data_IF_451384285387
#
_entry.id   IF_451384285387
#
_cell.length_a   1.000
_cell.length_b   1.000
_cell.length_c   1.000
_cell.angle_alpha   90.00
_cell.angle_beta   90.00
_cell.angle_gamma   90.00
#
_symmetry.space_group_name_H-M   'P 1'
#
loop_
_entity.id
_entity.type
_entity.pdbx_description
1 polymer ?
#
# COMPACT_ATOMS: atom_id res chain seq x y z
N UNK A 1 18.82 7.60 5.58
CA UNK A 1 18.67 7.36 4.77
C UNK A 1 18.47 8.56 3.53
N UNK A 2 19.36 7.99 2.65
CA UNK A 2 18.92 9.48 1.32
C UNK A 2 17.78 8.99 0.51
N UNK A 3 16.60 10.05 0.40
CA UNK A 3 15.13 10.05 -0.49
C UNK A 3 15.60 10.79 -1.29
N UNK A 4 15.39 10.36 -2.48
CA UNK A 4 15.17 11.33 -3.70
C UNK A 4 13.92 10.67 -4.70
N UNK A 5 13.23 12.08 -5.39
CA UNK A 5 12.38 12.10 -6.25
C UNK A 5 12.56 11.01 -7.33
N UNK A 6 11.45 10.41 -7.68
CA UNK A 6 11.65 9.11 -9.44
C UNK A 6 10.26 9.34 -9.72
N UNK A 7 10.63 9.50 -11.02
CA UNK A 7 8.99 9.16 -11.75
C UNK A 7 8.76 7.97 -11.72
N UNK A 8 7.69 8.00 -11.52
CA UNK A 8 6.80 6.49 -11.07
C UNK A 8 7.15 5.83 -12.62
N UNK A 9 7.53 4.59 -12.43
CA UNK A 9 8.28 3.27 -13.15
C UNK A 9 6.76 3.03 -14.35
N UNK A 10 5.57 3.03 -13.67
CA UNK A 10 4.36 2.68 -14.73
C UNK A 10 4.08 3.60 -15.48
N UNK A 11 3.61 5.02 -14.74
CA UNK A 11 3.15 6.00 -15.71
C UNK A 11 3.91 6.95 -16.16
N UNK A 12 5.41 7.04 -15.55
CA UNK A 12 6.29 7.70 -16.03
C UNK A 12 5.95 9.47 -15.72
N UNK A 13 4.57 9.61 -15.46
CA UNK A 13 4.28 11.23 -14.78
C UNK A 13 4.21 11.48 -13.58
N UNK A 14 3.85 10.74 -12.56
CA UNK A 14 3.89 11.39 -11.30
C UNK A 14 5.51 11.26 -10.55
N UNK A 15 5.53 11.92 -9.60
CA UNK A 15 7.16 11.75 -9.18
C UNK A 15 6.27 11.72 -7.38
N UNK A 16 7.72 10.13 -7.28
CA UNK A 16 7.34 9.55 -5.79
C UNK A 16 8.74 9.76 -5.26
N UNK A 17 8.33 9.69 -3.56
CA UNK A 17 10.11 9.85 -2.81
C UNK A 17 10.52 8.20 -2.59
N UNK A 18 11.21 8.15 -3.53
CA UNK A 18 12.48 6.76 -3.23
C UNK A 18 12.85 6.58 -2.64
N UNK A 19 13.72 5.83 -1.59
CA UNK A 19 14.46 5.00 -0.83
C UNK A 19 14.88 3.94 -1.42
N UNK A 20 16.17 3.65 -0.54
CA UNK A 20 17.23 2.39 -0.82
C UNK A 20 16.20 1.07 -0.57
N UNK A 21 15.07 1.41 -0.11
CA UNK A 21 14.19 -0.09 0.61
C UNK A 21 12.92 -0.09 -0.11
N UNK A 22 12.69 1.27 -0.77
CA UNK A 22 11.38 1.37 -1.64
C UNK A 22 11.81 1.78 -3.05
N UNK A 23 13.09 0.83 -4.00
CA UNK A 23 13.46 1.24 -5.23
C UNK A 23 12.25 1.28 -6.22
N UNK A 24 11.22 0.42 -6.08
CA UNK A 24 10.37 0.43 -7.34
C UNK A 24 9.23 2.20 -6.91
N UNK A 25 9.44 2.97 -7.74
CA UNK A 25 8.70 3.80 -7.47
C UNK A 25 7.63 3.86 -8.31
N UNK A 26 6.29 3.48 -7.44
CA UNK A 26 5.30 2.87 -7.53
C UNK A 26 4.04 4.43 -7.10
N UNK A 27 3.59 5.45 -8.13
CA UNK A 27 2.52 6.02 -7.76
C UNK A 27 1.52 5.73 -6.77
N UNK A 28 0.28 6.29 -6.32
CA UNK A 28 -1.24 5.95 -5.42
C UNK A 28 -1.86 5.94 -6.88
N UNK A 29 -2.00 6.30 -7.67
CA UNK A 29 -2.82 5.90 -8.98
C UNK A 29 -2.86 4.68 -10.04
N UNK A 30 -1.62 4.36 -9.98
CA UNK A 30 -1.02 3.26 -10.44
C UNK A 30 -1.73 2.18 -9.82
N UNK A 31 -1.35 2.02 -8.99
CA UNK A 31 -1.61 1.14 -7.60
C UNK A 31 -3.10 1.16 -6.98
N UNK A 32 -4.05 2.58 -7.61
CA UNK A 32 -5.63 2.20 -7.62
C UNK A 32 -6.02 0.92 -8.25
N UNK A 33 -5.78 1.01 -9.35
CA UNK A 33 -6.46 -0.06 -9.75
C UNK A 33 -5.94 -1.37 -9.77
N UNK A 34 -4.85 -1.83 -8.87
CA UNK A 34 -4.49 -2.66 -8.50
C UNK A 34 -5.37 -3.19 -7.03
N UNK A 35 -5.91 -1.92 -6.56
CA UNK A 35 -6.37 -2.13 -4.79
C UNK A 35 -7.81 -2.76 -5.40
N UNK A 36 -8.43 -2.79 -6.87
CA UNK A 36 -9.88 -2.50 -6.83
C UNK A 36 -9.88 -4.36 -7.18
N UNK A 37 -9.63 -4.56 -6.11
CA UNK A 37 -10.09 -6.23 -6.13
C UNK A 37 -11.35 -6.30 -4.79
N UNK A 38 -11.99 -7.59 -5.68
CA UNK A 38 -12.92 -8.10 -4.41
C UNK A 38 -12.67 -8.65 -3.04
N UNK A 39 -13.10 -8.62 -2.05
CA UNK A 39 -12.29 -9.23 -0.82
C UNK A 39 -13.73 -10.16 -0.41
N UNK A 40 -13.52 -11.38 -0.38
CA UNK A 40 -13.87 -12.54 -0.35
C UNK A 40 -14.55 -12.29 1.46
N UNK A 41 -13.40 -11.92 2.47
CA UNK A 41 -13.32 -12.96 3.61
C UNK A 41 -13.68 -11.00 4.65
N UNK A 42 -15.01 -11.26 5.10
CA UNK A 42 -15.36 -10.46 5.94
C UNK A 42 -14.96 -9.53 7.04
N UNK A 43 -13.10 -10.58 7.11
CA UNK A 43 -12.52 -10.11 8.47
C UNK A 43 -11.51 -9.06 7.87
N UNK A 44 -10.72 -9.51 6.28
CA UNK A 44 -10.33 -8.61 5.58
C UNK A 44 -10.54 -7.24 5.59
N UNK A 45 -12.17 -7.66 4.65
CA UNK A 45 -12.57 -6.38 4.15
C UNK A 45 -12.75 -5.34 5.72
N UNK A 46 -13.26 -5.70 7.03
CA UNK A 46 -13.16 -4.75 7.73
C UNK A 46 -11.58 -4.24 8.09
N UNK A 47 -10.34 -5.45 8.02
CA UNK A 47 -9.36 -4.68 8.25
C UNK A 47 -8.51 -3.61 7.14
N UNK A 48 -9.01 -3.68 5.61
CA UNK A 48 -8.68 -2.80 4.68
C UNK A 48 -9.87 -1.45 4.33
N UNK A 49 -11.08 -1.95 5.53
CA UNK A 49 -11.45 -0.30 5.82
C UNK A 49 -11.17 0.63 6.25
N UNK A 50 -10.02 1.12 5.14
CA UNK A 50 -9.09 2.69 6.04
C UNK A 50 -9.76 3.30 5.34
N UNK A 51 -9.05 5.14 5.86
CA UNK A 51 -9.15 5.69 4.87
C UNK A 51 -8.56 6.29 3.77
N UNK A 52 -8.95 6.71 2.96
CA UNK A 52 -8.29 6.56 1.53
C UNK A 52 -7.04 7.49 1.18
N UNK A 53 -6.36 8.60 2.37
CA UNK A 53 -5.84 9.26 2.89
C UNK A 53 -4.65 8.20 2.89
N UNK A 54 -5.17 7.27 3.86
CA UNK A 54 -4.05 6.44 4.45
C UNK A 54 -3.43 5.63 3.68
N UNK A 55 -4.11 4.88 2.46
CA UNK A 55 -3.41 4.68 1.18
C UNK A 55 -2.45 5.02 0.33
N UNK A 56 -3.10 6.92 0.48
CA UNK A 56 -2.20 7.85 -0.37
C UNK A 56 -1.09 8.08 0.29
N UNK A 57 -0.82 8.38 1.45
CA UNK A 57 0.34 8.47 2.34
C UNK A 57 1.40 7.57 2.39
N UNK A 58 1.10 6.37 2.66
CA UNK A 58 1.83 4.92 2.89
C UNK A 58 1.78 3.95 1.86
N UNK A 59 2.65 3.55 0.97
CA UNK A 59 2.73 3.05 0.27
C UNK A 59 3.30 1.38 0.27
N UNK A 60 3.39 1.07 1.78
CA UNK A 60 3.30 -0.07 2.32
C UNK A 60 1.74 -0.80 2.70
N UNK A 61 1.06 0.16 2.87
CA UNK A 61 -0.95 0.14 2.89
C UNK A 61 -0.90 -0.98 1.84
N UNK A 62 -0.75 0.06 0.68
CA UNK A 62 -1.48 -0.36 -0.49
C UNK A 62 -0.77 -1.47 -1.19
N UNK A 63 1.21 -1.63 -0.56
CA UNK A 63 1.26 -3.22 -1.27
C UNK A 63 0.72 -3.92 -0.79
N UNK A 64 0.53 -4.66 0.96
CA UNK A 64 -0.22 -5.29 1.74
C UNK A 64 -1.77 -5.76 0.75
N UNK A 65 -2.71 -5.14 0.73
CA UNK A 65 -4.61 -4.90 0.26
C UNK A 65 -3.49 -5.59 -1.06
N UNK A 66 -2.61 -5.46 -2.16
CA UNK A 66 -2.56 -5.83 -3.48
C UNK A 66 -1.73 -6.63 -3.41
N UNK A 67 -1.18 -7.54 -2.46
CA UNK A 67 -0.83 -8.92 -2.13
C UNK A 67 -1.93 -9.84 -1.91
N UNK A 68 -2.70 -9.31 -0.95
CA UNK A 68 -3.89 -10.12 -0.21
C UNK A 68 -4.67 -10.25 -1.88
N UNK A 69 -4.92 -9.37 -2.44
CA UNK A 69 -6.02 -9.29 -3.69
C UNK A 69 -5.60 -10.43 -4.46
N UNK A 70 -3.58 -10.16 -4.82
CA UNK A 70 -2.81 -11.31 -5.74
C UNK A 70 -2.94 -12.65 -5.22
N UNK A 71 -2.67 -12.82 -3.77
CA UNK A 71 -2.47 -14.07 -3.38
C UNK A 71 -3.40 -14.61 -2.12
N UNK A 72 -4.67 -14.24 -2.37
CA UNK A 72 -5.75 -14.60 -1.41
C UNK A 72 -5.42 -14.66 0.11
N UNK A 73 -4.71 -14.79 0.47
CA UNK A 73 -4.12 -14.54 1.91
C UNK A 73 -2.24 -13.45 2.81
N UNK A 74 -2.26 -13.60 3.70
CA UNK A 74 -1.60 -12.61 4.62
C UNK A 74 -1.06 -13.55 5.93
N UNK A 75 -0.03 -13.74 5.73
CA UNK A 75 0.19 -13.92 7.54
C UNK A 75 0.04 -13.22 8.55
N UNK A 76 0.13 -13.29 9.88
CA UNK A 76 -0.29 -13.01 10.79
C UNK A 76 0.86 -11.71 10.89
N UNK A 77 1.94 -11.70 10.69
CA UNK A 77 2.84 -10.73 11.23
C UNK A 77 2.42 -9.49 9.74
N UNK A 78 2.26 -9.93 8.73
CA UNK A 78 1.63 -8.58 8.08
C UNK A 78 0.47 -8.25 7.76
N UNK A 79 -0.51 -8.64 8.77
CA UNK A 79 -1.84 -8.32 9.62
C UNK A 79 -1.77 -7.47 10.40
N UNK A 80 -0.42 -8.23 11.48
CA UNK A 80 0.36 -7.57 13.13
C UNK A 80 0.82 -6.01 12.42
N UNK A 81 1.44 -6.36 11.47
CA UNK A 81 2.59 -4.76 10.72
C UNK A 81 1.50 -3.98 10.43
N UNK A 82 0.44 -4.15 9.49
CA UNK A 82 -0.18 -3.36 8.98
C UNK A 82 -1.10 -2.96 9.73
N UNK A 83 -1.82 -3.27 10.70
CA UNK A 83 -2.80 -2.37 12.17
C UNK A 83 -1.97 -2.21 12.86
N UNK A 84 -0.78 -1.82 13.33
CA UNK A 84 0.16 -1.07 13.72
C UNK A 84 0.34 -0.01 12.83
N UNK A 85 0.40 -0.05 11.67
CA UNK A 85 0.72 1.18 10.45
C UNK A 85 -0.58 2.19 10.74
N UNK A 86 -1.69 1.64 10.44
CA UNK A 86 -2.66 1.90 10.32
C UNK A 86 -2.70 3.03 11.84
N UNK A 87 -2.11 2.50 13.02
CA UNK A 87 -2.42 3.16 14.07
C UNK A 87 -1.47 4.13 14.32
N UNK A 88 -0.41 4.14 13.75
CA UNK A 88 0.94 5.23 13.89
C UNK A 88 0.47 6.42 12.60
N UNK A 89 -0.45 6.24 11.50
CA UNK A 89 -0.99 7.05 11.00
C UNK A 89 -2.45 8.11 11.55
N UNK A 90 -3.13 7.06 12.79
CA UNK A 90 -3.95 7.98 13.32
C UNK A 90 -3.60 8.50 14.62
N UNK A 91 -2.44 8.29 14.92
CA UNK A 91 -1.72 9.28 15.94
C UNK A 91 -0.84 10.67 15.86
#
# INVERSE_FOLDING_TARGET
MISYKQKCFRCKKNMVIVNYRTRFAVCYECQKNEMDGEIKDPEMQKMFNIPEEAYRQNSFLRSIKINYLKYGKLTDKQIEAFKKTVEKLNK
#
